data_IF_038292544845
#
_entry.id   IF_038292544845
#
_cell.length_a   1.000
_cell.length_b   1.000
_cell.length_c   1.000
_cell.angle_alpha   90.00
_cell.angle_beta   90.00
_cell.angle_gamma   90.00
#
_symmetry.space_group_name_H-M   'P 1'
#
loop_
_entity.id
_entity.type
_entity.pdbx_description
1 polymer ?
2 non-polymer ?
3 non-polymer ?
4 non-polymer ?
5 non-polymer ?
6 water ?
#
# COMPACT_ATOMS: atom_id res chain seq x y z
N UNK A 22 28.70 -11.83 -26.63
CA UNK A 22 27.38 -11.85 -25.91
C UNK A 22 27.51 -12.65 -24.61
N UNK A 23 27.25 -11.98 -23.48
CA UNK A 23 26.90 -12.63 -22.19
C UNK A 23 25.39 -12.86 -22.18
N UNK A 24 24.89 -14.10 -22.41
CA UNK A 24 23.46 -14.37 -22.38
C UNK A 24 22.91 -14.26 -20.95
N UNK A 25 21.89 -13.44 -20.75
CA UNK A 25 21.17 -13.29 -19.46
C UNK A 25 19.84 -14.05 -19.55
N UNK A 26 19.40 -14.63 -18.43
CA UNK A 26 18.05 -15.24 -18.30
C UNK A 26 17.03 -14.13 -18.60
N UNK A 27 16.06 -14.35 -19.52
CA UNK A 27 15.06 -13.33 -19.83
C UNK A 27 14.18 -12.95 -18.64
N UNK A 28 13.80 -11.67 -18.59
CA UNK A 28 12.76 -11.12 -17.68
C UNK A 28 11.46 -11.92 -17.87
N UNK A 29 10.90 -12.42 -16.76
CA UNK A 29 9.62 -13.17 -16.73
C UNK A 29 8.92 -12.81 -15.42
N UNK A 30 7.59 -12.79 -15.39
CA UNK A 30 6.85 -12.60 -14.13
C UNK A 30 7.19 -13.76 -13.20
N UNK A 31 7.47 -13.46 -11.94
CA UNK A 31 7.52 -14.48 -10.88
C UNK A 31 6.09 -14.88 -10.52
N UNK A 32 5.82 -16.17 -10.46
CA UNK A 32 4.50 -16.71 -10.07
C UNK A 32 4.51 -16.97 -8.56
N UNK A 33 3.56 -16.36 -7.85
CA UNK A 33 3.18 -16.77 -6.48
C UNK A 33 2.14 -17.88 -6.66
N UNK A 34 2.52 -19.12 -6.41
CA UNK A 34 1.72 -20.31 -6.78
C UNK A 34 0.80 -20.75 -5.63
N UNK A 35 -0.18 -21.61 -5.95
CA UNK A 35 -1.07 -22.18 -4.91
C UNK A 35 -0.21 -23.00 -3.93
N UNK A 36 0.81 -23.71 -4.43
CA UNK A 36 1.71 -24.51 -3.57
C UNK A 36 2.44 -23.61 -2.57
N UNK A 37 2.91 -22.43 -3.00
CA UNK A 37 3.50 -21.42 -2.10
C UNK A 37 2.48 -21.03 -1.03
N UNK A 38 1.25 -20.73 -1.45
CA UNK A 38 0.20 -20.22 -0.55
C UNK A 38 -0.16 -21.31 0.47
N UNK A 39 -0.03 -22.59 0.13
CA UNK A 39 -0.38 -23.67 1.07
C UNK A 39 0.61 -23.66 2.26
N UNK A 40 1.76 -23.01 2.12
CA UNK A 40 2.76 -22.87 3.22
C UNK A 40 2.37 -21.73 4.17
N UNK A 41 1.35 -20.93 3.87
CA UNK A 41 1.05 -19.76 4.73
C UNK A 41 0.65 -20.26 6.12
N UNK A 42 1.37 -19.79 7.15
CA UNK A 42 1.15 -20.17 8.56
C UNK A 42 0.58 -18.96 9.30
N UNK A 43 -0.68 -19.02 9.70
CA UNK A 43 -1.36 -17.90 10.37
C UNK A 43 -0.99 -17.85 11.86
N UNK A 44 -0.19 -18.81 12.35
CA UNK A 44 0.11 -19.00 13.79
C UNK A 44 1.61 -18.94 14.07
N UNK A 45 2.35 -18.17 13.27
CA UNK A 45 3.82 -18.07 13.38
C UNK A 45 4.15 -16.79 14.15
N UNK A 46 4.71 -16.86 15.37
CA UNK A 46 4.95 -15.65 16.17
C UNK A 46 6.00 -14.70 15.56
N UNK A 47 6.85 -15.22 14.68
CA UNK A 47 7.89 -14.41 13.98
C UNK A 47 7.26 -13.60 12.85
N UNK A 48 6.01 -13.90 12.44
CA UNK A 48 5.34 -13.21 11.30
C UNK A 48 3.92 -12.80 11.70
N UNK A 49 3.68 -12.49 12.97
CA UNK A 49 2.37 -12.00 13.45
C UNK A 49 2.52 -10.60 14.04
N UNK A 50 1.65 -9.68 13.62
CA UNK A 50 1.61 -8.32 14.22
C UNK A 50 1.20 -8.42 15.68
N UNK A 51 1.87 -7.66 16.57
CA UNK A 51 1.41 -7.56 17.96
C UNK A 51 -0.06 -7.15 18.08
N UNK A 52 -0.76 -7.67 19.08
CA UNK A 52 -2.19 -7.39 19.33
C UNK A 52 -2.39 -5.89 19.56
N UNK A 53 -3.34 -5.29 18.87
CA UNK A 53 -3.76 -3.89 19.11
C UNK A 53 -4.68 -3.89 20.34
N UNK A 54 -4.44 -2.95 21.24
CA UNK A 54 -5.24 -2.75 22.49
C UNK A 54 -6.61 -2.17 22.13
N UNK A 55 -7.67 -2.63 22.80
CA UNK A 55 -9.04 -2.09 22.65
C UNK A 55 -9.15 -0.63 23.05
N UNK A 56 -8.18 -0.10 23.81
CA UNK A 56 -8.21 1.30 24.34
C UNK A 56 -7.34 2.22 23.48
N UNK A 57 -7.08 1.87 22.21
CA UNK A 57 -6.23 2.69 21.31
C UNK A 57 -6.75 4.13 21.27
N UNK A 58 -5.85 5.13 21.18
CA UNK A 58 -6.25 6.53 20.99
C UNK A 58 -6.67 6.76 19.53
N UNK A 59 -7.42 7.84 19.29
CA UNK A 59 -7.93 8.21 17.95
C UNK A 59 -7.40 9.59 17.58
N UNK A 60 -6.80 9.74 16.40
CA UNK A 60 -6.04 10.94 15.96
C UNK A 60 -6.97 12.15 15.79
N UNK A 61 -8.20 11.94 15.33
CA UNK A 61 -9.14 13.04 14.97
C UNK A 61 -10.58 12.64 15.29
N UNK A 62 -11.35 13.60 15.82
CA UNK A 62 -12.81 13.44 16.06
C UNK A 62 -13.58 14.01 14.86
N UNK A 63 -12.87 14.46 13.82
CA UNK A 63 -13.45 15.14 12.63
C UNK A 63 -13.36 14.23 11.40
N UNK A 64 -12.26 13.49 11.25
CA UNK A 64 -12.01 12.66 10.02
C UNK A 64 -11.53 11.27 10.43
N UNK A 65 -11.83 10.30 9.57
CA UNK A 65 -11.19 8.96 9.53
C UNK A 65 -9.93 9.09 8.67
N UNK A 66 -8.84 8.43 9.06
CA UNK A 66 -7.71 8.21 8.12
C UNK A 66 -7.52 6.71 7.97
N UNK A 67 -6.91 6.29 6.87
CA UNK A 67 -6.47 4.89 6.74
C UNK A 67 -5.09 4.85 6.05
N UNK A 68 -5.02 4.56 4.76
CA UNK A 68 -3.73 4.42 4.03
C UNK A 68 -2.86 5.65 4.36
N UNK A 69 -1.65 5.41 4.87
CA UNK A 69 -0.70 6.46 5.31
C UNK A 69 0.57 6.37 4.48
N UNK A 70 0.99 7.52 3.95
CA UNK A 70 2.05 7.65 2.93
C UNK A 70 3.07 8.66 3.42
N UNK A 71 4.16 8.22 4.09
CA UNK A 71 5.18 9.15 4.55
C UNK A 71 5.88 9.87 3.40
N UNK A 72 6.15 11.15 3.60
CA UNK A 72 7.02 11.94 2.68
C UNK A 72 8.36 11.24 2.57
N UNK A 73 8.85 11.06 1.34
CA UNK A 73 10.11 10.36 1.07
C UNK A 73 10.75 10.95 -0.18
N UNK A 74 12.06 10.78 -0.33
CA UNK A 74 12.74 11.12 -1.60
C UNK A 74 12.57 9.96 -2.59
N UNK A 75 13.08 10.14 -3.81
CA UNK A 75 12.87 9.18 -4.92
C UNK A 75 13.63 7.88 -4.63
N UNK A 76 14.61 7.90 -3.72
CA UNK A 76 15.43 6.71 -3.37
C UNK A 76 14.80 5.91 -2.22
N UNK A 77 13.69 6.38 -1.65
CA UNK A 77 12.93 5.66 -0.62
C UNK A 77 13.19 6.14 0.78
N UNK A 78 14.05 7.15 0.96
CA UNK A 78 14.39 7.69 2.31
C UNK A 78 13.20 8.47 2.86
N UNK A 79 12.67 8.07 4.02
CA UNK A 79 11.62 8.82 4.73
C UNK A 79 12.21 10.18 5.14
N UNK A 80 11.57 11.27 4.75
CA UNK A 80 12.17 12.61 4.85
C UNK A 80 11.35 13.51 5.77
N UNK A 81 12.04 14.20 6.68
CA UNK A 81 11.52 15.43 7.34
C UNK A 81 11.99 16.64 6.55
N UNK A 82 11.30 17.76 6.75
CA UNK A 82 11.62 19.06 6.09
C UNK A 82 11.78 20.10 7.19
N UNK A 83 12.99 20.66 7.31
CA UNK A 83 13.33 21.61 8.40
C UNK A 83 12.89 21.01 9.74
N UNK A 84 13.10 19.70 9.93
CA UNK A 84 12.83 18.99 11.20
C UNK A 84 11.40 18.49 11.32
N UNK A 85 10.50 18.88 10.41
CA UNK A 85 9.08 18.45 10.44
C UNK A 85 8.90 17.12 9.69
N UNK A 86 8.48 16.07 10.39
CA UNK A 86 7.99 14.83 9.75
C UNK A 86 6.64 15.16 9.09
N UNK A 87 6.39 14.56 7.93
CA UNK A 87 5.15 14.79 7.15
C UNK A 87 4.62 13.44 6.67
N UNK A 88 3.33 13.21 6.88
CA UNK A 88 2.62 12.04 6.28
C UNK A 88 1.43 12.57 5.47
N UNK A 89 1.12 11.84 4.41
CA UNK A 89 -0.13 12.02 3.63
C UNK A 89 -1.04 10.86 4.02
N UNK A 90 -2.33 11.13 4.14
CA UNK A 90 -3.33 10.09 4.49
C UNK A 90 -4.51 10.14 3.52
N UNK A 91 -5.03 8.97 3.16
CA UNK A 91 -6.42 8.88 2.68
C UNK A 91 -7.32 9.22 3.85
N UNK A 92 -8.30 10.08 3.60
CA UNK A 92 -9.06 10.80 4.65
C UNK A 92 -10.51 10.86 4.21
N UNK A 93 -11.42 10.73 5.18
CA UNK A 93 -12.88 10.85 4.95
C UNK A 93 -13.51 11.51 6.17
N UNK A 94 -14.49 12.38 5.94
CA UNK A 94 -15.23 13.02 7.05
C UNK A 94 -15.91 11.94 7.90
N UNK A 95 -15.91 12.14 9.22
CA UNK A 95 -16.88 11.51 10.12
C UNK A 95 -18.20 12.27 9.97
N UNK A 96 -19.32 11.56 10.00
CA UNK A 96 -20.68 12.09 9.70
C UNK A 96 -21.64 11.67 10.80
N UNK A 97 -21.35 12.00 12.08
CA UNK A 97 -22.15 11.51 13.20
C UNK A 97 -23.63 11.94 13.23
N UNK A 98 -23.98 13.01 12.51
CA UNK A 98 -25.37 13.56 12.50
C UNK A 98 -26.09 13.19 11.19
N UNK A 99 -25.44 12.48 10.26
CA UNK A 99 -26.08 12.04 8.99
C UNK A 99 -27.28 11.15 9.30
N UNK A 100 -28.49 11.47 8.80
CA UNK A 100 -29.65 10.61 9.02
C UNK A 100 -29.45 9.17 8.53
N UNK A 101 -28.67 9.00 7.45
CA UNK A 101 -28.39 7.68 6.82
C UNK A 101 -27.67 6.76 7.81
N UNK A 102 -27.00 7.32 8.82
CA UNK A 102 -26.15 6.56 9.79
C UNK A 102 -26.81 6.47 11.16
N UNK A 103 -28.08 6.87 11.30
CA UNK A 103 -28.84 6.72 12.57
C UNK A 103 -29.52 5.35 12.55
N UNK A 104 -29.32 4.55 13.61
CA UNK A 104 -29.85 3.17 13.71
C UNK A 104 -31.32 3.20 14.13
N UNK A 105 -31.90 2.04 14.44
CA UNK A 105 -33.33 1.85 14.82
C UNK A 105 -33.66 2.76 16.01
N UNK A 106 -32.74 2.89 16.98
CA UNK A 106 -32.93 3.64 18.25
C UNK A 106 -32.44 5.10 18.10
N UNK A 107 -32.16 5.55 16.87
CA UNK A 107 -31.75 6.94 16.58
C UNK A 107 -30.32 7.21 17.04
N UNK A 108 -29.47 6.19 17.09
CA UNK A 108 -28.04 6.29 17.51
C UNK A 108 -27.13 6.13 16.28
N UNK A 109 -26.05 6.90 16.25
CA UNK A 109 -25.02 6.89 15.17
C UNK A 109 -24.40 5.49 15.09
N UNK A 110 -24.38 4.92 13.89
CA UNK A 110 -23.70 3.63 13.56
C UNK A 110 -22.42 3.95 12.79
N UNK A 111 -21.30 4.01 13.50
CA UNK A 111 -19.95 4.36 12.96
C UNK A 111 -19.56 3.38 11.84
N UNK A 112 -20.01 2.13 11.90
CA UNK A 112 -19.57 1.08 10.93
C UNK A 112 -20.01 1.49 9.52
N UNK A 113 -21.22 2.06 9.37
CA UNK A 113 -21.76 2.46 8.04
C UNK A 113 -20.92 3.61 7.48
N UNK A 114 -20.62 4.60 8.34
CA UNK A 114 -19.82 5.81 8.01
C UNK A 114 -18.41 5.36 7.57
N UNK A 115 -17.78 4.51 8.38
CA UNK A 115 -16.44 3.93 8.11
C UNK A 115 -16.44 3.17 6.77
N UNK A 116 -17.44 2.35 6.50
CA UNK A 116 -17.51 1.52 5.26
C UNK A 116 -17.67 2.42 4.03
N UNK A 117 -18.22 3.63 4.19
CA UNK A 117 -18.47 4.58 3.06
C UNK A 117 -17.26 5.49 2.84
N UNK A 118 -16.14 5.28 3.55
CA UNK A 118 -14.97 6.19 3.45
C UNK A 118 -14.40 6.18 2.03
N UNK A 119 -14.38 5.03 1.37
CA UNK A 119 -13.67 4.86 0.07
C UNK A 119 -14.32 5.76 -0.99
N UNK A 120 -15.65 5.89 -0.95
CA UNK A 120 -16.38 6.66 -1.96
C UNK A 120 -16.21 8.15 -1.81
N UNK A 121 -15.61 8.62 -0.70
CA UNK A 121 -15.46 10.07 -0.40
C UNK A 121 -14.01 10.38 -0.02
N UNK A 122 -13.07 9.52 -0.40
CA UNK A 122 -11.64 9.60 -0.03
C UNK A 122 -10.99 10.87 -0.58
N UNK A 123 -10.22 11.56 0.25
CA UNK A 123 -9.42 12.76 -0.13
C UNK A 123 -8.05 12.67 0.56
N UNK A 124 -7.05 13.26 -0.07
CA UNK A 124 -5.65 13.30 0.45
C UNK A 124 -5.55 14.44 1.47
N UNK A 125 -5.14 14.12 2.71
CA UNK A 125 -4.76 15.13 3.73
C UNK A 125 -3.27 14.97 4.00
N UNK A 126 -2.70 15.95 4.68
CA UNK A 126 -1.34 15.82 5.24
C UNK A 126 -1.39 16.15 6.74
N UNK A 127 -0.40 15.63 7.44
CA UNK A 127 -0.19 15.79 8.90
C UNK A 127 1.30 16.02 9.13
N UNK A 128 1.65 16.61 10.26
CA UNK A 128 3.07 16.93 10.53
C UNK A 128 3.35 16.83 12.02
N UNK A 129 4.63 16.67 12.34
CA UNK A 129 5.11 16.50 13.74
C UNK A 129 6.62 16.61 13.76
N UNK A 130 7.18 17.21 14.82
CA UNK A 130 8.66 17.24 14.96
C UNK A 130 9.16 15.99 15.69
N UNK A 131 8.27 15.07 16.08
CA UNK A 131 8.67 13.84 16.83
C UNK A 131 8.41 12.58 16.00
N UNK A 132 7.77 12.69 14.84
CA UNK A 132 7.36 11.50 14.07
C UNK A 132 6.19 10.77 14.70
N UNK A 133 5.45 11.41 15.58
CA UNK A 133 4.18 10.88 16.14
C UNK A 133 3.36 12.04 16.72
N UNK A 134 2.20 11.78 17.30
CA UNK A 134 1.33 12.85 17.87
C UNK A 134 1.05 13.86 16.76
N UNK A 135 0.59 13.36 15.62
CA UNK A 135 0.46 14.10 14.35
C UNK A 135 -0.50 15.28 14.53
N UNK A 136 -0.12 16.41 13.95
CA UNK A 136 -0.98 17.63 13.84
C UNK A 136 -1.60 17.61 12.45
N UNK A 137 -2.93 17.73 12.38
CA UNK A 137 -3.67 17.69 11.10
C UNK A 137 -3.37 18.96 10.30
N UNK A 138 -3.08 18.81 9.01
CA UNK A 138 -2.79 19.92 8.09
C UNK A 138 -3.94 20.24 7.15
N UNK A 139 -4.83 19.29 6.91
CA UNK A 139 -6.00 19.45 6.01
C UNK A 139 -5.71 18.95 4.61
N UNK A 140 -6.61 19.29 3.69
CA UNK A 140 -6.56 18.88 2.26
C UNK A 140 -5.23 19.29 1.62
N UNK A 141 -4.64 18.40 0.82
CA UNK A 141 -3.43 18.71 0.01
C UNK A 141 -3.86 19.55 -1.19
N UNK A 142 -4.89 19.08 -1.90
CA UNK A 142 -5.47 19.74 -3.10
C UNK A 142 -6.76 20.46 -2.70
N UNK A 143 -6.93 21.72 -3.11
CA UNK A 143 -8.21 22.44 -2.94
C UNK A 143 -9.32 21.64 -3.64
N UNK A 144 -10.52 21.62 -3.08
CA UNK A 144 -11.68 20.92 -3.68
C UNK A 144 -11.81 21.39 -5.13
N UNK A 145 -12.01 20.46 -6.08
CA UNK A 145 -12.17 20.77 -7.51
C UNK A 145 -10.88 20.70 -8.31
N UNK A 146 -9.71 20.62 -7.65
CA UNK A 146 -8.42 20.41 -8.37
C UNK A 146 -8.41 19.00 -8.94
N UNK A 147 -8.75 18.01 -8.11
CA UNK A 147 -8.70 16.60 -8.55
C UNK A 147 -9.76 16.39 -9.63
N UNK A 148 -9.41 15.75 -10.77
CA UNK A 148 -10.38 15.52 -11.85
C UNK A 148 -11.43 14.48 -11.47
N UNK A 149 -11.14 13.68 -10.44
CA UNK A 149 -12.05 12.73 -9.75
C UNK A 149 -12.26 13.24 -8.32
N UNK A 150 -13.49 13.24 -7.81
CA UNK A 150 -13.79 13.52 -6.38
C UNK A 150 -13.06 12.51 -5.49
N UNK A 151 -12.89 11.24 -5.91
CA UNK A 151 -12.06 10.27 -5.12
C UNK A 151 -10.56 10.35 -5.45
N UNK A 152 -9.77 10.56 -4.41
CA UNK A 152 -8.30 10.55 -4.42
C UNK A 152 -7.89 9.29 -3.66
N UNK A 153 -7.38 8.26 -4.34
CA UNK A 153 -6.88 7.04 -3.68
C UNK A 153 -5.36 7.08 -3.60
N UNK A 154 -4.73 6.04 -3.05
CA UNK A 154 -3.38 6.12 -2.48
C UNK A 154 -2.28 6.23 -3.54
N UNK A 155 -1.10 6.61 -3.07
CA UNK A 155 0.13 6.64 -3.86
C UNK A 155 1.30 7.02 -3.00
N UNK A 156 2.14 7.94 -3.50
CA UNK A 156 3.42 8.30 -2.86
C UNK A 156 3.69 9.78 -3.00
N UNK A 157 3.94 10.51 -1.90
CA UNK A 157 4.45 11.87 -1.97
C UNK A 157 5.98 11.90 -2.03
N UNK A 158 6.53 12.34 -3.16
CA UNK A 158 8.00 12.34 -3.41
C UNK A 158 8.54 13.76 -3.26
N UNK A 159 9.38 13.99 -2.25
CA UNK A 159 10.10 15.28 -2.06
C UNK A 159 11.22 15.33 -3.09
N UNK A 160 11.25 16.37 -3.93
CA UNK A 160 12.11 16.44 -5.14
C UNK A 160 13.41 17.19 -4.86
N UNK A 161 13.36 18.25 -4.07
CA UNK A 161 14.51 19.21 -4.01
C UNK A 161 14.41 20.08 -2.76
N UNK A 162 15.44 20.91 -2.56
CA UNK A 162 15.59 21.80 -1.37
C UNK A 162 14.73 23.07 -1.52
N UNK A 163 13.99 23.22 -2.61
CA UNK A 163 12.92 24.24 -2.74
C UNK A 163 11.61 23.70 -2.15
N UNK A 164 11.58 22.42 -1.74
CA UNK A 164 10.41 21.79 -1.09
C UNK A 164 9.37 21.34 -2.11
N UNK A 165 9.74 21.25 -3.38
CA UNK A 165 8.81 20.77 -4.43
C UNK A 165 8.53 19.29 -4.19
N UNK A 166 7.27 18.89 -4.32
CA UNK A 166 6.79 17.50 -4.12
C UNK A 166 6.01 17.09 -5.36
N UNK A 167 6.30 15.91 -5.89
CA UNK A 167 5.37 15.21 -6.84
C UNK A 167 4.53 14.26 -6.02
N UNK A 168 3.22 14.51 -5.91
CA UNK A 168 2.27 13.56 -5.29
C UNK A 168 1.76 12.64 -6.41
N UNK A 169 2.24 11.41 -6.43
CA UNK A 169 1.71 10.34 -7.29
C UNK A 169 0.52 9.72 -6.56
N UNK A 170 -0.63 9.64 -7.20
CA UNK A 170 -1.83 9.06 -6.55
C UNK A 170 -2.71 8.42 -7.61
N UNK A 171 -3.80 7.83 -7.16
CA UNK A 171 -4.78 7.15 -8.04
C UNK A 171 -6.04 8.02 -8.13
N UNK A 172 -6.32 8.55 -9.32
CA UNK A 172 -7.57 9.28 -9.61
C UNK A 172 -8.65 8.25 -9.94
N UNK A 173 -9.68 8.13 -9.10
CA UNK A 173 -10.66 7.02 -9.17
C UNK A 173 -12.06 7.58 -9.42
N UNK A 174 -12.66 7.11 -10.52
CA UNK A 174 -14.08 7.27 -10.94
C UNK A 174 -14.27 8.59 -11.67
N UNK A 175 -14.46 8.60 -13.01
CA UNK A 175 -14.45 7.39 -13.84
C UNK A 175 -13.06 6.76 -13.96
N UNK A 176 -13.04 5.42 -14.07
CA UNK A 176 -11.82 4.63 -14.27
C UNK A 176 -10.93 4.66 -13.05
N UNK A 177 -9.67 4.28 -13.25
CA UNK A 177 -8.63 4.27 -12.21
C UNK A 177 -7.33 4.59 -12.92
N UNK A 178 -6.80 5.79 -12.70
CA UNK A 178 -5.67 6.31 -13.48
C UNK A 178 -4.56 6.69 -12.51
N UNK A 179 -3.34 6.26 -12.81
CA UNK A 179 -2.15 6.77 -12.08
C UNK A 179 -1.86 8.18 -12.57
N UNK A 180 -1.83 9.14 -11.65
CA UNK A 180 -1.68 10.58 -11.95
C UNK A 180 -0.60 11.14 -11.04
N UNK A 181 -0.14 12.36 -11.31
CA UNK A 181 0.70 13.07 -10.33
C UNK A 181 0.33 14.54 -10.34
N UNK A 182 0.63 15.20 -9.24
CA UNK A 182 0.36 16.66 -9.08
C UNK A 182 1.56 17.23 -8.33
N UNK A 183 2.13 18.28 -8.90
CA UNK A 183 3.31 18.98 -8.34
C UNK A 183 2.81 20.07 -7.40
N UNK A 184 3.42 20.18 -6.22
CA UNK A 184 3.21 21.31 -5.30
C UNK A 184 4.46 21.54 -4.48
N UNK A 185 4.36 22.27 -3.38
CA UNK A 185 5.55 22.40 -2.50
C UNK A 185 5.11 22.47 -1.04
N UNK A 186 6.02 22.04 -0.18
CA UNK A 186 5.85 22.11 1.29
C UNK A 186 6.53 23.41 1.74
N UNK A 187 5.83 24.16 2.58
CA UNK A 187 6.35 25.38 3.25
C UNK A 187 6.27 25.13 4.76
N UNK A 188 7.36 25.37 5.48
CA UNK A 188 7.40 25.21 6.96
C UNK A 188 7.63 26.56 7.62
N UNK A 189 7.07 26.72 8.82
CA UNK A 189 7.44 27.74 9.83
C UNK A 189 7.78 27.00 11.12
N UNK A 190 8.15 27.72 12.18
CA UNK A 190 8.40 27.05 13.48
C UNK A 190 7.09 26.60 14.12
N UNK A 191 5.92 27.00 13.60
CA UNK A 191 4.58 26.60 14.16
C UNK A 191 4.01 25.40 13.40
N UNK A 192 4.39 25.19 12.13
CA UNK A 192 3.84 24.05 11.39
C UNK A 192 4.17 24.07 9.91
N UNK A 193 3.34 23.35 9.14
CA UNK A 193 3.61 22.96 7.74
C UNK A 193 2.36 23.27 6.91
N UNK A 194 2.59 23.77 5.69
CA UNK A 194 1.52 24.00 4.70
C UNK A 194 1.90 23.28 3.40
N UNK A 195 0.88 22.85 2.65
CA UNK A 195 1.03 22.29 1.29
C UNK A 195 0.40 23.28 0.31
N UNK A 196 1.20 23.83 -0.61
CA UNK A 196 0.75 24.92 -1.51
C UNK A 196 0.97 24.54 -2.97
N UNK A 197 0.10 25.05 -3.86
CA UNK A 197 0.35 25.02 -5.31
C UNK A 197 0.08 23.67 -5.95
N UNK A 198 -0.62 22.75 -5.27
CA UNK A 198 -1.02 21.45 -5.85
C UNK A 198 -2.26 21.68 -6.72
N UNK A 199 -2.04 22.10 -7.97
CA UNK A 199 -3.10 22.73 -8.81
C UNK A 199 -3.36 21.99 -10.12
N UNK A 200 -2.37 21.29 -10.68
CA UNK A 200 -2.50 20.72 -12.05
C UNK A 200 -2.21 19.23 -12.00
N UNK A 201 -3.25 18.41 -12.03
CA UNK A 201 -3.12 16.93 -12.02
C UNK A 201 -2.80 16.47 -13.45
N UNK A 202 -1.78 15.63 -13.58
CA UNK A 202 -1.28 15.11 -14.88
C UNK A 202 -1.54 13.62 -14.95
N UNK A 203 -2.19 13.16 -16.04
CA UNK A 203 -2.44 11.73 -16.30
C UNK A 203 -1.12 11.04 -16.70
N UNK A 204 -0.77 9.94 -16.04
CA UNK A 204 0.45 9.17 -16.39
C UNK A 204 0.09 7.90 -17.16
N UNK A 205 -0.78 7.06 -16.63
CA UNK A 205 -1.21 5.83 -17.34
C UNK A 205 -2.39 5.17 -16.62
N UNK A 206 -3.08 4.32 -17.36
CA UNK A 206 -4.17 3.46 -16.84
C UNK A 206 -3.95 2.06 -17.37
N UNK A 207 -4.81 1.12 -16.98
CA UNK A 207 -4.68 -0.28 -17.44
C UNK A 207 -4.80 -0.33 -18.95
N UNK A 208 -4.01 -1.19 -19.60
CA UNK A 208 -3.88 -1.24 -21.08
C UNK A 208 -4.75 -2.33 -21.70
N UNK A 209 -5.00 -3.44 -20.98
CA UNK A 209 -5.86 -4.55 -21.46
C UNK A 209 -5.10 -5.70 -22.10
N UNK A 210 -3.77 -5.59 -22.35
CA UNK A 210 -2.95 -6.71 -22.85
C UNK A 210 -2.04 -7.24 -21.73
N UNK A 211 -1.52 -6.34 -20.90
CA UNK A 211 -0.68 -6.69 -19.73
C UNK A 211 -1.53 -6.61 -18.46
N UNK A 212 -2.18 -5.47 -18.23
CA UNK A 212 -3.01 -5.22 -17.02
C UNK A 212 -4.48 -5.19 -17.40
N UNK A 213 -5.29 -5.83 -16.58
CA UNK A 213 -6.75 -5.96 -16.78
C UNK A 213 -7.42 -4.59 -16.68
N UNK A 214 -8.42 -4.36 -17.52
CA UNK A 214 -9.19 -3.10 -17.57
C UNK A 214 -10.57 -3.27 -16.94
N UNK A 215 -11.25 -2.15 -16.72
CA UNK A 215 -12.65 -2.13 -16.21
C UNK A 215 -13.56 -2.85 -17.21
N UNK A 216 -13.29 -2.74 -18.51
CA UNK A 216 -14.04 -3.43 -19.59
C UNK A 216 -13.96 -4.94 -19.38
N UNK A 217 -12.79 -5.44 -19.00
CA UNK A 217 -12.54 -6.89 -18.80
C UNK A 217 -13.09 -7.33 -17.45
N UNK A 218 -13.17 -6.43 -16.47
CA UNK A 218 -13.53 -6.81 -15.09
C UNK A 218 -14.01 -5.57 -14.35
N UNK A 219 -15.31 -5.49 -13.96
CA UNK A 219 -15.80 -4.31 -13.24
C UNK A 219 -15.09 -4.12 -11.88
N UNK A 220 -14.46 -5.17 -11.37
CA UNK A 220 -13.79 -5.21 -10.05
C UNK A 220 -12.27 -5.12 -10.22
N UNK A 221 -11.78 -4.74 -11.40
CA UNK A 221 -10.33 -4.61 -11.67
C UNK A 221 -9.67 -3.68 -10.65
N UNK A 222 -8.40 -3.95 -10.36
CA UNK A 222 -7.55 -3.05 -9.55
C UNK A 222 -6.53 -2.37 -10.47
N UNK A 223 -6.30 -1.09 -10.25
CA UNK A 223 -5.20 -0.33 -10.88
C UNK A 223 -4.94 0.86 -9.97
N UNK A 224 -3.98 0.76 -9.05
CA UNK A 224 -3.85 1.78 -7.99
C UNK A 224 -2.51 1.62 -7.27
N UNK A 225 -2.27 2.54 -6.34
CA UNK A 225 -1.15 2.50 -5.35
C UNK A 225 0.19 2.66 -6.05
N UNK A 226 0.41 3.75 -6.83
CA UNK A 226 1.72 3.98 -7.45
C UNK A 226 2.82 4.20 -6.41
N UNK A 227 3.95 3.53 -6.62
CA UNK A 227 5.16 3.58 -5.79
C UNK A 227 6.35 3.84 -6.71
N UNK A 228 6.66 5.11 -7.00
CA UNK A 228 7.81 5.45 -7.85
C UNK A 228 9.09 5.29 -7.05
N UNK A 229 10.17 4.93 -7.74
CA UNK A 229 11.49 4.78 -7.09
C UNK A 229 12.59 4.87 -8.13
N UNK A 230 13.76 5.29 -7.66
CA UNK A 230 15.01 5.22 -8.45
C UNK A 230 15.67 3.88 -8.13
N UNK A 231 15.89 3.05 -9.16
CA UNK A 231 16.59 1.76 -9.01
C UNK A 231 18.00 2.04 -8.49
N UNK A 232 18.41 1.50 -7.34
CA UNK A 232 19.75 1.78 -6.80
C UNK A 232 20.89 1.30 -7.71
N UNK A 233 20.66 0.33 -8.59
CA UNK A 233 21.73 -0.24 -9.45
C UNK A 233 21.83 0.54 -10.77
N UNK A 234 20.73 0.76 -11.50
CA UNK A 234 20.75 1.42 -12.83
C UNK A 234 20.60 2.94 -12.70
N UNK A 235 19.99 3.42 -11.61
CA UNK A 235 19.63 4.83 -11.42
C UNK A 235 18.43 5.27 -12.26
N UNK A 236 17.78 4.35 -12.97
CA UNK A 236 16.57 4.63 -13.78
C UNK A 236 15.34 4.74 -12.85
N UNK A 237 14.36 5.52 -13.27
CA UNK A 237 13.08 5.72 -12.53
C UNK A 237 12.09 4.64 -12.96
N UNK A 238 11.56 3.92 -11.98
CA UNK A 238 10.48 2.93 -12.19
C UNK A 238 9.33 3.24 -11.25
N UNK A 239 8.24 2.49 -11.40
CA UNK A 239 7.07 2.68 -10.50
C UNK A 239 6.27 1.38 -10.43
N UNK A 240 6.06 0.89 -9.20
CA UNK A 240 5.20 -0.26 -8.91
C UNK A 240 3.75 0.22 -8.81
N UNK A 241 2.82 -0.67 -9.05
CA UNK A 241 1.39 -0.44 -8.78
C UNK A 241 0.69 -1.79 -8.67
N UNK A 242 -0.47 -1.77 -8.04
CA UNK A 242 -1.36 -2.94 -7.98
C UNK A 242 -2.14 -3.04 -9.29
N UNK A 243 -2.19 -4.24 -9.87
CA UNK A 243 -3.07 -4.51 -11.01
C UNK A 243 -3.69 -5.87 -10.93
N UNK A 244 -4.40 -6.24 -11.99
CA UNK A 244 -4.83 -7.64 -12.26
C UNK A 244 -4.23 -8.06 -13.59
N UNK A 245 -4.02 -9.36 -13.76
CA UNK A 245 -3.50 -9.91 -15.03
C UNK A 245 -4.55 -9.68 -16.11
N UNK A 246 -4.13 -9.12 -17.25
CA UNK A 246 -5.05 -8.80 -18.37
C UNK A 246 -5.85 -10.04 -18.79
N UNK A 247 -7.08 -9.79 -19.21
CA UNK A 247 -7.99 -10.81 -19.76
C UNK A 247 -9.38 -10.64 -19.20
N UNK A 248 -10.39 -11.04 -19.96
CA UNK A 248 -11.80 -11.02 -19.49
C UNK A 248 -11.87 -11.76 -18.15
N UNK A 249 -12.57 -11.18 -17.18
CA UNK A 249 -12.87 -11.86 -15.90
C UNK A 249 -13.44 -13.25 -16.21
N UNK A 250 -12.88 -14.29 -15.58
CA UNK A 250 -13.34 -15.68 -15.74
C UNK A 250 -12.64 -16.42 -16.86
N UNK A 251 -11.80 -15.75 -17.67
CA UNK A 251 -11.12 -16.38 -18.84
C UNK A 251 -9.77 -16.97 -18.44
N UNK A 252 -9.18 -16.54 -17.33
CA UNK A 252 -7.83 -16.99 -16.89
C UNK A 252 -7.88 -18.50 -16.60
N UNK A 253 -6.73 -19.15 -16.69
CA UNK A 253 -6.61 -20.61 -16.42
C UNK A 253 -5.57 -20.81 -15.33
N UNK A 254 -5.93 -21.56 -14.29
CA UNK A 254 -4.94 -22.04 -13.29
C UNK A 254 -4.30 -23.29 -13.88
N UNK A 255 -3.16 -23.11 -14.53
CA UNK A 255 -2.40 -24.21 -15.16
C UNK A 255 -1.35 -24.74 -14.19
N UNK A 256 -0.48 -25.66 -14.66
CA UNK A 256 0.55 -26.25 -13.80
C UNK A 256 1.43 -25.22 -13.08
N UNK A 257 1.76 -24.09 -13.73
CA UNK A 257 2.68 -23.08 -13.14
C UNK A 257 1.95 -22.31 -12.03
N UNK A 258 0.65 -22.03 -12.21
CA UNK A 258 -0.13 -21.28 -11.18
C UNK A 258 -0.42 -22.21 -10.00
N UNK A 259 -0.67 -23.49 -10.27
CA UNK A 259 -0.90 -24.50 -9.20
C UNK A 259 0.41 -24.68 -8.43
N UNK A 260 1.53 -24.81 -9.14
CA UNK A 260 2.82 -25.14 -8.53
C UNK A 260 2.86 -26.56 -8.00
N UNK A 261 3.82 -26.83 -7.11
CA UNK A 261 4.15 -28.20 -6.66
C UNK A 261 3.26 -28.57 -5.48
N UNK A 262 1.95 -28.66 -5.71
CA UNK A 262 0.97 -29.00 -4.64
C UNK A 262 1.13 -30.47 -4.26
N UNK A 263 0.85 -30.79 -2.98
CA UNK A 263 0.93 -32.16 -2.51
C UNK A 263 -0.30 -32.97 -2.86
N UNK A 264 -0.22 -34.32 -2.74
CA UNK A 264 -1.36 -35.18 -3.06
C UNK A 264 -2.65 -34.75 -2.35
N UNK A 265 -3.73 -34.68 -3.13
CA UNK A 265 -5.08 -34.30 -2.65
C UNK A 265 -5.36 -32.81 -2.79
N UNK A 266 -4.37 -31.99 -3.17
CA UNK A 266 -4.49 -30.51 -3.26
C UNK A 266 -4.45 -30.03 -4.71
N UNK A 267 -4.85 -30.89 -5.66
CA UNK A 267 -4.77 -30.62 -7.11
C UNK A 267 -5.93 -29.73 -7.58
N UNK A 268 -7.05 -29.71 -6.87
CA UNK A 268 -8.29 -29.02 -7.32
C UNK A 268 -8.11 -27.51 -7.15
N UNK A 269 -8.17 -26.75 -8.24
CA UNK A 269 -8.05 -25.27 -8.23
C UNK A 269 -9.42 -24.62 -7.97
N UNK A 270 -10.51 -25.39 -7.95
CA UNK A 270 -11.86 -24.83 -7.82
C UNK A 270 -12.11 -23.73 -8.84
N UNK A 271 -12.65 -22.60 -8.40
CA UNK A 271 -12.93 -21.43 -9.27
C UNK A 271 -11.89 -20.33 -8.98
N UNK A 272 -10.65 -20.71 -8.65
CA UNK A 272 -9.58 -19.75 -8.26
C UNK A 272 -9.09 -18.95 -9.46
N UNK A 273 -9.53 -19.28 -10.68
CA UNK A 273 -9.18 -18.51 -11.90
C UNK A 273 -9.85 -17.13 -11.87
N UNK A 274 -10.76 -16.89 -10.94
CA UNK A 274 -11.37 -15.55 -10.70
C UNK A 274 -10.43 -14.68 -9.86
N UNK A 275 -9.36 -15.21 -9.26
CA UNK A 275 -8.40 -14.41 -8.46
C UNK A 275 -7.14 -14.19 -9.29
N UNK A 276 -6.85 -12.95 -9.67
CA UNK A 276 -5.87 -12.63 -10.75
C UNK A 276 -4.99 -11.43 -10.36
N UNK A 277 -4.63 -11.29 -9.10
CA UNK A 277 -3.82 -10.16 -8.64
C UNK A 277 -2.43 -10.14 -9.29
N UNK A 278 -1.86 -8.97 -9.50
CA UNK A 278 -0.44 -8.87 -9.90
C UNK A 278 0.15 -7.56 -9.41
N UNK A 279 1.47 -7.58 -9.28
CA UNK A 279 2.27 -6.36 -9.04
C UNK A 279 2.82 -5.91 -10.39
N UNK A 280 2.39 -4.72 -10.82
CA UNK A 280 2.81 -4.10 -12.07
C UNK A 280 4.02 -3.22 -11.88
N UNK A 281 4.69 -2.91 -12.98
CA UNK A 281 5.83 -1.96 -12.99
C UNK A 281 5.80 -1.18 -14.31
N UNK A 282 6.16 0.09 -14.20
CA UNK A 282 6.31 1.04 -15.33
C UNK A 282 7.71 1.62 -15.25
N UNK A 283 8.21 2.11 -16.38
CA UNK A 283 9.56 2.76 -16.45
C UNK A 283 9.38 4.18 -17.00
N UNK A 284 10.20 5.10 -16.51
CA UNK A 284 10.14 6.51 -16.94
C UNK A 284 11.18 6.77 -18.03
N UNK A 285 10.81 7.56 -19.03
CA UNK A 285 11.69 7.96 -20.15
C UNK A 285 12.59 9.14 -19.74
N UNK A 286 12.40 9.70 -18.55
CA UNK A 286 13.10 10.94 -18.08
C UNK A 286 13.38 10.82 -16.57
N UNK A 287 14.11 11.79 -16.01
CA UNK A 287 14.50 11.84 -14.57
C UNK A 287 13.43 12.59 -13.75
N UNK A 288 12.44 13.20 -14.41
CA UNK A 288 11.42 14.07 -13.76
C UNK A 288 10.14 13.27 -13.47
N UNK A 289 10.06 12.01 -13.89
CA UNK A 289 8.86 11.19 -13.70
C UNK A 289 7.68 11.70 -14.50
N UNK A 290 7.89 12.16 -15.73
CA UNK A 290 6.83 12.80 -16.55
C UNK A 290 6.22 11.79 -17.53
N UNK A 291 7.03 11.03 -18.27
CA UNK A 291 6.55 10.16 -19.38
C UNK A 291 6.86 8.69 -19.06
N UNK A 292 5.81 7.88 -18.91
CA UNK A 292 5.92 6.51 -18.36
C UNK A 292 5.51 5.48 -19.42
N UNK A 293 6.16 4.33 -19.37
CA UNK A 293 5.87 3.20 -20.23
C UNK A 293 5.55 1.97 -19.37
N UNK A 294 4.42 1.33 -19.63
CA UNK A 294 4.02 0.10 -18.89
C UNK A 294 4.93 -1.06 -19.29
N UNK A 295 5.38 -1.82 -18.29
CA UNK A 295 6.10 -3.09 -18.50
C UNK A 295 5.21 -4.23 -18.03
N UNK A 296 5.53 -5.47 -18.44
CA UNK A 296 4.80 -6.62 -17.93
C UNK A 296 4.99 -6.77 -16.43
N UNK A 297 4.09 -7.49 -15.73
CA UNK A 297 4.17 -7.54 -14.27
C UNK A 297 5.40 -8.26 -13.70
N UNK A 298 5.77 -7.86 -12.49
CA UNK A 298 6.88 -8.48 -11.72
C UNK A 298 6.42 -9.78 -11.09
N UNK A 299 5.22 -9.77 -10.49
CA UNK A 299 4.66 -10.90 -9.69
C UNK A 299 3.22 -11.10 -10.09
N UNK A 300 2.81 -12.34 -10.35
CA UNK A 300 1.40 -12.66 -10.65
C UNK A 300 0.92 -13.71 -9.65
N UNK A 301 -0.37 -13.66 -9.30
CA UNK A 301 -0.99 -14.49 -8.25
C UNK A 301 -2.29 -15.09 -8.76
N UNK A 302 -2.34 -15.49 -10.04
CA UNK A 302 -3.55 -16.14 -10.63
C UNK A 302 -3.80 -17.46 -9.89
N UNK A 303 -5.02 -17.64 -9.38
CA UNK A 303 -5.39 -18.83 -8.59
C UNK A 303 -5.03 -18.69 -7.12
N UNK A 304 -4.43 -17.56 -6.70
CA UNK A 304 -3.86 -17.44 -5.33
C UNK A 304 -4.47 -16.25 -4.59
N UNK A 305 -4.44 -15.06 -5.17
CA UNK A 305 -5.07 -13.91 -4.47
C UNK A 305 -5.41 -12.83 -5.50
N UNK A 306 -6.59 -12.25 -5.35
CA UNK A 306 -7.06 -11.22 -6.31
C UNK A 306 -6.42 -9.85 -6.01
N UNK A 307 -5.87 -9.62 -4.81
CA UNK A 307 -5.46 -8.25 -4.38
C UNK A 307 -4.02 -8.29 -3.84
N UNK A 308 -3.07 -7.90 -4.68
CA UNK A 308 -1.66 -7.64 -4.29
C UNK A 308 -1.53 -6.12 -4.21
N UNK A 309 -1.91 -5.56 -3.08
CA UNK A 309 -2.08 -4.11 -2.87
C UNK A 309 -0.76 -3.46 -2.49
N UNK A 310 -0.71 -2.15 -2.66
CA UNK A 310 0.36 -1.27 -2.17
C UNK A 310 1.74 -1.91 -2.30
N UNK A 311 2.16 -2.35 -3.51
CA UNK A 311 3.49 -2.90 -3.69
C UNK A 311 4.57 -1.84 -3.44
N UNK A 312 5.62 -2.23 -2.73
CA UNK A 312 6.75 -1.31 -2.42
C UNK A 312 8.03 -2.10 -2.14
N UNK A 313 9.16 -1.42 -2.31
CA UNK A 313 10.49 -2.01 -2.12
C UNK A 313 11.16 -1.53 -0.83
N UNK A 314 11.94 -2.43 -0.24
CA UNK A 314 13.13 -2.11 0.58
C UNK A 314 14.33 -2.68 -0.16
N UNK A 315 15.37 -1.86 -0.31
CA UNK A 315 16.67 -2.29 -0.88
C UNK A 315 17.59 -2.55 0.32
N UNK A 316 18.05 -3.79 0.46
CA UNK A 316 18.95 -4.17 1.59
C UNK A 316 19.89 -5.28 1.13
N UNK A 317 21.17 -5.21 1.52
CA UNK A 317 22.15 -6.31 1.29
C UNK A 317 22.27 -6.60 -0.22
N UNK A 318 22.09 -5.58 -1.08
CA UNK A 318 22.16 -5.70 -2.54
C UNK A 318 20.96 -6.44 -3.13
N UNK A 319 19.92 -6.68 -2.34
CA UNK A 319 18.71 -7.43 -2.77
C UNK A 319 17.52 -6.49 -2.86
N UNK A 320 16.48 -6.97 -3.53
CA UNK A 320 15.18 -6.29 -3.72
C UNK A 320 14.13 -7.04 -2.89
N UNK A 321 13.67 -6.40 -1.83
CA UNK A 321 12.57 -6.92 -0.98
C UNK A 321 11.29 -6.24 -1.46
N UNK A 322 10.41 -7.02 -2.07
CA UNK A 322 9.15 -6.54 -2.68
C UNK A 322 7.99 -6.94 -1.78
N UNK A 323 7.37 -5.96 -1.14
CA UNK A 323 6.25 -6.17 -0.19
C UNK A 323 4.93 -5.84 -0.88
N UNK A 324 3.89 -6.54 -0.47
CA UNK A 324 2.52 -6.28 -0.95
C UNK A 324 1.55 -6.62 0.16
N UNK A 325 0.43 -5.90 0.22
CA UNK A 325 -0.59 -6.07 1.26
C UNK A 325 -1.72 -6.91 0.66
N UNK A 326 -2.15 -7.95 1.34
CA UNK A 326 -3.24 -8.82 0.83
C UNK A 326 -4.20 -9.19 1.97
N UNK A 327 -5.31 -9.79 1.59
CA UNK A 327 -6.47 -10.04 2.47
C UNK A 327 -6.85 -11.51 2.45
N UNK A 328 -7.26 -12.00 3.62
CA UNK A 328 -7.90 -13.33 3.75
C UNK A 328 -9.04 -13.48 2.72
N UNK A 329 -9.87 -12.45 2.60
CA UNK A 329 -11.12 -12.52 1.81
C UNK A 329 -10.84 -12.77 0.32
N UNK A 330 -9.68 -12.35 -0.20
CA UNK A 330 -9.39 -12.34 -1.66
C UNK A 330 -8.48 -13.51 -2.05
N UNK A 331 -8.24 -14.45 -1.15
CA UNK A 331 -7.56 -15.72 -1.48
C UNK A 331 -8.38 -16.53 -2.50
N UNK A 332 -7.65 -17.28 -3.33
CA UNK A 332 -8.21 -18.32 -4.21
C UNK A 332 -8.99 -19.36 -3.43
N UNK A 333 -10.04 -19.95 -4.05
CA UNK A 333 -10.72 -21.17 -3.54
C UNK A 333 -9.72 -22.18 -2.99
N UNK A 334 -9.99 -22.72 -1.80
CA UNK A 334 -9.20 -23.80 -1.19
C UNK A 334 -7.91 -23.31 -0.56
N UNK A 335 -7.73 -21.98 -0.47
CA UNK A 335 -6.56 -21.36 0.18
C UNK A 335 -7.05 -20.38 1.23
N UNK A 336 -6.24 -20.18 2.25
CA UNK A 336 -6.50 -19.08 3.20
C UNK A 336 -5.19 -18.61 3.81
N UNK A 337 -5.28 -17.45 4.43
CA UNK A 337 -4.17 -16.78 5.09
C UNK A 337 -4.71 -15.51 5.69
N UNK A 338 -3.87 -14.79 6.47
CA UNK A 338 -4.28 -13.57 7.15
C UNK A 338 -4.24 -12.34 6.25
N UNK A 339 -5.00 -11.33 6.63
CA UNK A 339 -4.74 -9.93 6.20
C UNK A 339 -3.34 -9.56 6.65
N UNK A 340 -2.59 -8.84 5.81
CA UNK A 340 -1.31 -8.26 6.23
C UNK A 340 -0.29 -8.21 5.13
N UNK A 341 0.97 -8.19 5.55
CA UNK A 341 2.14 -7.98 4.65
C UNK A 341 2.59 -9.34 4.12
N UNK A 342 2.75 -9.40 2.82
CA UNK A 342 3.37 -10.51 2.08
C UNK A 342 4.59 -9.95 1.37
N UNK A 343 5.51 -10.81 0.96
CA UNK A 343 6.67 -10.27 0.25
C UNK A 343 7.54 -11.34 -0.35
N UNK A 344 8.47 -10.86 -1.18
CA UNK A 344 9.33 -11.66 -2.06
C UNK A 344 10.71 -11.01 -2.06
N UNK A 345 11.72 -11.78 -2.41
CA UNK A 345 13.09 -11.24 -2.50
C UNK A 345 13.75 -11.75 -3.77
N UNK A 346 14.54 -10.87 -4.40
CA UNK A 346 15.35 -11.15 -5.59
C UNK A 346 16.71 -10.49 -5.46
N UNK A 347 17.69 -11.04 -6.15
CA UNK A 347 19.01 -10.38 -6.39
C UNK A 347 18.84 -9.24 -7.38
N UNK A 348 17.77 -9.26 -8.20
CA UNK A 348 17.62 -8.38 -9.39
C UNK A 348 16.24 -7.71 -9.37
N UNK A 349 16.17 -6.47 -9.86
CA UNK A 349 14.88 -5.74 -9.95
C UNK A 349 13.86 -6.62 -10.67
N UNK A 350 14.24 -7.27 -11.78
CA UNK A 350 13.29 -8.00 -12.65
C UNK A 350 13.28 -9.49 -12.33
N UNK A 351 13.73 -9.89 -11.13
CA UNK A 351 13.58 -11.27 -10.62
C UNK A 351 14.76 -12.15 -11.01
N UNK A 352 14.68 -13.47 -10.76
CA UNK A 352 13.48 -14.10 -10.21
C UNK A 352 13.29 -13.81 -8.72
N UNK A 353 12.04 -13.66 -8.27
CA UNK A 353 11.69 -13.45 -6.85
C UNK A 353 11.35 -14.80 -6.23
N UNK A 354 11.61 -14.95 -4.93
CA UNK A 354 11.14 -16.12 -4.14
C UNK A 354 10.33 -15.60 -2.97
N UNK A 355 9.34 -16.37 -2.48
CA UNK A 355 8.49 -15.93 -1.37
C UNK A 355 9.27 -15.86 -0.04
N UNK A 356 9.14 -14.74 0.67
CA UNK A 356 9.77 -14.60 2.00
C UNK A 356 9.16 -15.63 2.94
N UNK A 357 10.01 -16.26 3.75
CA UNK A 357 9.64 -17.27 4.76
C UNK A 357 9.05 -18.52 4.10
N UNK A 358 9.25 -18.69 2.79
CA UNK A 358 8.79 -19.88 2.08
C UNK A 358 7.37 -19.70 1.51
N UNK A 359 6.47 -19.06 2.25
CA UNK A 359 5.04 -18.90 1.87
C UNK A 359 4.77 -17.55 1.21
N UNK A 360 5.56 -16.53 1.53
CA UNK A 360 5.30 -15.13 1.22
C UNK A 360 4.80 -14.33 2.40
N UNK A 361 4.30 -14.96 3.47
CA UNK A 361 3.77 -14.18 4.62
C UNK A 361 4.90 -13.54 5.41
N UNK A 362 4.80 -12.22 5.63
CA UNK A 362 5.80 -11.40 6.39
C UNK A 362 5.17 -10.95 7.71
N UNK A 363 3.95 -10.42 7.69
CA UNK A 363 3.34 -9.85 8.90
C UNK A 363 1.82 -9.99 8.83
N UNK A 364 1.32 -11.08 9.38
CA UNK A 364 -0.12 -11.38 9.37
C UNK A 364 -0.80 -10.82 10.59
N UNK A 365 -2.05 -10.42 10.46
CA UNK A 365 -2.87 -10.05 11.64
C UNK A 365 -3.04 -11.30 12.49
N UNK A 366 -3.07 -11.15 13.83
CA UNK A 366 -3.34 -12.27 14.72
C UNK A 366 -4.75 -12.79 14.47
N UNK A 367 -4.95 -14.13 14.37
CA UNK A 367 -6.28 -14.68 14.11
C UNK A 367 -7.37 -14.31 15.12
N UNK A 368 -7.00 -13.90 16.34
CA UNK A 368 -7.97 -13.43 17.38
C UNK A 368 -8.41 -11.99 17.09
N UNK A 369 -7.66 -11.25 16.27
CA UNK A 369 -8.01 -9.86 15.85
C UNK A 369 -7.68 -9.73 14.37
N UNK A 370 -8.38 -10.50 13.51
CA UNK A 370 -7.93 -10.69 12.12
C UNK A 370 -8.01 -9.43 11.26
N UNK A 371 -8.75 -8.41 11.70
CA UNK A 371 -8.99 -7.16 10.92
C UNK A 371 -8.45 -5.97 11.72
N UNK A 372 -7.48 -6.19 12.63
CA UNK A 372 -7.03 -5.08 13.52
C UNK A 372 -6.35 -3.99 12.70
N UNK A 373 -5.62 -4.32 11.64
CA UNK A 373 -4.88 -3.30 10.84
C UNK A 373 -4.89 -3.67 9.36
N UNK A 374 -4.55 -2.69 8.52
CA UNK A 374 -4.39 -2.90 7.06
C UNK A 374 -3.49 -1.81 6.46
N UNK A 375 -3.24 -1.96 5.16
CA UNK A 375 -2.49 -1.03 4.28
C UNK A 375 -1.12 -0.72 4.89
N UNK A 376 -0.45 -1.75 5.38
CA UNK A 376 0.89 -1.64 6.00
C UNK A 376 1.89 -1.05 5.01
N UNK A 377 2.94 -0.43 5.54
CA UNK A 377 4.05 0.12 4.72
C UNK A 377 5.35 -0.19 5.47
N UNK A 378 6.16 -1.05 4.86
CA UNK A 378 7.51 -1.41 5.38
C UNK A 378 8.49 -0.36 4.92
N UNK A 379 9.06 0.38 5.87
CA UNK A 379 10.05 1.42 5.53
C UNK A 379 11.44 0.83 5.60
N UNK A 380 12.44 1.47 4.96
CA UNK A 380 13.78 0.89 4.82
C UNK A 380 14.51 0.67 6.14
N UNK A 381 14.07 1.31 7.21
CA UNK A 381 14.63 1.17 8.58
C UNK A 381 13.99 -0.02 9.29
N UNK A 382 13.15 -0.80 8.58
CA UNK A 382 12.45 -1.98 9.12
C UNK A 382 11.17 -1.65 9.85
N UNK A 383 10.85 -0.36 10.06
CA UNK A 383 9.59 0.01 10.75
C UNK A 383 8.41 -0.13 9.79
N UNK A 384 7.35 -0.73 10.31
CA UNK A 384 6.11 -1.03 9.54
C UNK A 384 4.98 -0.22 10.18
N UNK A 385 4.42 0.71 9.41
CA UNK A 385 3.24 1.50 9.82
C UNK A 385 2.00 0.86 9.22
N UNK A 386 0.89 0.92 9.95
CA UNK A 386 -0.43 0.47 9.48
C UNK A 386 -1.50 1.27 10.20
N UNK A 387 -2.73 1.24 9.69
CA UNK A 387 -3.89 1.92 10.31
C UNK A 387 -4.74 0.84 11.01
N UNK A 388 -5.42 1.26 12.07
CA UNK A 388 -6.38 0.40 12.82
C UNK A 388 -7.71 0.38 12.07
N UNK A 389 -8.19 -0.83 11.78
CA UNK A 389 -9.53 -1.04 11.17
C UNK A 389 -10.50 -1.44 12.29
N UNK A 390 -10.56 -2.72 12.65
CA UNK A 390 -11.56 -3.24 13.60
C UNK A 390 -10.88 -4.07 14.69
N UNK A 391 -11.09 -3.69 15.95
CA UNK A 391 -10.50 -4.38 17.13
C UNK A 391 -11.64 -4.94 17.97
N UNK A 392 -11.70 -6.27 18.21
CA UNK A 392 -12.74 -6.84 19.07
C UNK A 392 -12.56 -6.37 20.52
N UNK A 393 -13.67 -6.14 21.23
CA UNK A 393 -13.69 -5.68 22.64
C UNK A 393 -14.53 -6.63 23.50
N UNK A 394 -15.02 -7.73 22.92
CA UNK A 394 -15.86 -8.73 23.61
C UNK A 394 -16.33 -9.80 22.64
N UNK A 395 -17.25 -10.65 23.09
CA UNK A 395 -17.77 -11.83 22.33
C UNK A 395 -18.29 -11.37 20.97
N UNK A 396 -19.07 -10.28 20.92
CA UNK A 396 -19.69 -9.76 19.67
C UNK A 396 -19.25 -8.31 19.39
N UNK A 397 -18.78 -7.57 20.40
CA UNK A 397 -18.51 -6.11 20.28
C UNK A 397 -17.12 -5.85 19.68
N UNK A 398 -16.99 -4.74 18.97
CA UNK A 398 -15.69 -4.29 18.39
C UNK A 398 -15.70 -2.77 18.21
N UNK A 399 -14.51 -2.18 18.15
CA UNK A 399 -14.25 -0.74 17.91
C UNK A 399 -13.70 -0.56 16.50
N UNK A 400 -14.11 0.53 15.86
CA UNK A 400 -13.52 1.02 14.57
C UNK A 400 -12.37 1.98 14.87
N UNK A 401 -11.28 1.87 14.12
CA UNK A 401 -10.12 2.76 14.25
C UNK A 401 -10.22 4.00 13.38
N UNK A 402 -9.78 3.90 12.12
CA UNK A 402 -9.59 5.09 11.27
C UNK A 402 -8.53 5.99 11.86
N UNK A 403 -7.49 5.38 12.46
CA UNK A 403 -6.40 6.06 13.17
C UNK A 403 -5.17 5.18 13.04
N UNK A 404 -3.98 5.70 13.36
CA UNK A 404 -2.72 4.93 13.17
C UNK A 404 -2.60 3.81 14.22
N UNK A 405 -2.12 2.65 13.77
CA UNK A 405 -1.77 1.50 14.64
C UNK A 405 -0.37 1.70 15.19
N UNK A 406 0.00 0.93 16.25
CA UNK A 406 1.39 0.87 16.68
C UNK A 406 2.30 0.47 15.49
N UNK A 407 3.42 1.16 15.36
CA UNK A 407 4.50 0.79 14.40
C UNK A 407 5.19 -0.47 14.94
N UNK A 408 5.61 -1.37 14.06
CA UNK A 408 6.35 -2.59 14.51
C UNK A 408 7.59 -2.77 13.64
N UNK A 409 8.71 -3.02 14.29
CA UNK A 409 10.03 -3.23 13.64
C UNK A 409 10.09 -4.69 13.17
N UNK A 410 10.47 -4.90 11.92
CA UNK A 410 10.81 -6.25 11.39
C UNK A 410 12.26 -6.23 10.91
N UNK A 411 12.84 -7.41 10.85
CA UNK A 411 14.21 -7.62 10.33
C UNK A 411 14.11 -8.48 9.08
N UNK A 412 14.79 -8.06 8.03
CA UNK A 412 14.91 -8.82 6.76
C UNK A 412 16.27 -9.51 6.79
N UNK A 413 16.27 -10.82 6.59
CA UNK A 413 17.51 -11.61 6.65
C UNK A 413 17.46 -12.70 5.57
N UNK A 414 18.15 -12.49 4.47
CA UNK A 414 18.09 -13.44 3.36
C UNK A 414 16.66 -13.55 2.87
N UNK A 415 16.09 -14.76 2.82
CA UNK A 415 14.70 -15.00 2.40
C UNK A 415 13.81 -15.20 3.64
N UNK A 416 14.19 -14.63 4.79
CA UNK A 416 13.43 -14.72 6.06
C UNK A 416 13.07 -13.31 6.52
N UNK A 417 12.00 -13.20 7.30
CA UNK A 417 11.72 -11.97 8.08
C UNK A 417 11.36 -12.36 9.52
N UNK A 418 11.56 -11.42 10.44
CA UNK A 418 11.35 -11.62 11.88
C UNK A 418 10.75 -10.35 12.48
N UNK A 419 9.65 -10.48 13.23
CA UNK A 419 9.04 -9.33 13.96
C UNK A 419 9.76 -9.14 15.29
N UNK A 420 10.25 -7.93 15.56
CA UNK A 420 11.23 -7.66 16.66
C UNK A 420 10.63 -6.87 17.81
N UNK A 421 9.90 -5.81 17.55
CA UNK A 421 9.63 -4.79 18.61
C UNK A 421 8.48 -3.89 18.18
N UNK A 422 7.59 -3.59 19.13
CA UNK A 422 6.42 -2.70 18.95
C UNK A 422 6.79 -1.30 19.44
N UNK A 423 6.38 -0.29 18.68
CA UNK A 423 6.60 1.14 18.95
C UNK A 423 5.24 1.82 19.08
N UNK A 424 5.25 3.12 19.32
CA UNK A 424 4.02 3.89 19.63
C UNK A 424 3.12 3.99 18.38
N UNK A 425 1.86 4.35 18.62
CA UNK A 425 0.83 4.62 17.59
C UNK A 425 1.40 5.62 16.57
N UNK A 426 1.39 5.24 15.29
CA UNK A 426 1.75 6.13 14.16
C UNK A 426 3.16 6.66 14.23
N UNK A 427 4.07 5.93 14.87
CA UNK A 427 5.49 6.32 14.93
C UNK A 427 6.14 6.11 13.56
N UNK A 428 6.48 7.22 12.91
CA UNK A 428 7.10 7.23 11.55
C UNK A 428 8.26 8.22 11.59
N UNK A 429 9.40 7.82 12.17
CA UNK A 429 10.55 8.72 12.27
C UNK A 429 11.22 8.91 10.91
N UNK A 430 11.89 10.06 10.70
CA UNK A 430 12.57 10.31 9.44
C UNK A 430 13.90 9.58 9.35
N UNK A 431 14.34 9.29 8.12
CA UNK A 431 15.68 8.73 7.84
C UNK A 431 16.62 9.84 7.42
N UNK A 432 16.10 10.88 6.76
CA UNK A 432 16.87 12.08 6.35
C UNK A 432 16.06 13.32 6.73
N UNK A 433 16.76 14.43 6.95
CA UNK A 433 16.15 15.77 7.03
C UNK A 433 16.61 16.55 5.81
N UNK A 434 15.71 17.32 5.22
CA UNK A 434 16.01 18.16 4.03
C UNK A 434 15.80 19.61 4.45
N UNK A 435 16.80 20.45 4.18
CA UNK A 435 16.73 21.92 4.45
C UNK A 435 15.96 22.54 3.28
N UNK A 436 14.81 23.16 3.55
CA UNK A 436 13.92 23.73 2.51
C UNK A 436 13.80 25.25 2.71
N UNK A 437 14.03 26.01 1.64
CA UNK A 437 13.49 27.39 1.48
C UNK A 437 13.26 27.67 -0.01
N UNK A 438 12.44 28.68 -0.31
CA UNK A 438 11.99 29.06 -1.67
C UNK A 438 11.86 30.59 -1.77
X LIG B 1 -20.43 10.87 -0.70
X LIG B 1 -19.87 9.60 -1.13
X LIG B 1 -21.84 10.92 -1.05
X LIG B 1 -19.75 11.96 -1.34
X LIG B 1 -20.30 10.97 0.74
X LIG C 1 7.42 30.78 0.77
X LIG C 1 6.24 30.20 0.20
X LIG C 1 8.54 29.89 0.59
X LIG C 1 7.69 32.03 0.13
X LIG C 1 7.21 31.00 2.18
X LIG D 1 -12.34 19.75 3.91
X LIG D 1 -13.60 19.71 3.22
X LIG D 1 -11.67 18.49 3.73
X LIG D 1 -11.53 20.81 3.36
X LIG D 1 -12.55 19.99 5.31
X LIG E 1 -2.84 26.67 -2.22
X LIG E 1 -1.87 26.94 -3.26
X LIG E 1 -2.57 25.39 -1.61
X LIG E 1 -2.73 27.70 -1.22
X LIG E 1 -4.16 26.66 -2.77
X LIG F 1 14.70 6.30 -23.14
X LIG F 1 13.35 5.76 -23.12
X LIG F 1 15.65 5.25 -23.43
X LIG F 1 15.01 6.88 -21.86
X LIG F 1 14.76 7.31 -24.17
X LIG G 1 8.55 5.27 19.75
X LIG G 1 7.71 4.27 20.30
X LIG G 1 8.41 6.57 20.50
X LIG G 1 8.02 6.34 21.85
X LIG G 1 9.68 7.39 20.48
X LIG G 1 9.36 8.77 20.30
X LIG H 1 4.17 18.22 17.08
X LIG H 1 5.44 18.55 16.54
X LIG H 1 4.23 17.06 18.05
X LIG H 1 2.90 16.68 18.41
X LIG H 1 5.04 17.36 19.30
X LIG H 1 4.77 16.44 20.35
X LIG I 1 13.88 21.76 13.80
X LIG I 1 14.90 21.11 14.55
X LIG I 1 13.66 23.19 14.23
X LIG I 1 12.44 23.68 13.69
X LIG I 1 14.81 24.11 13.86
X LIG I 1 14.65 25.40 14.42
X LIG J 1 -7.67 1.17 -1.51
X LIG J 1 -6.29 1.25 -1.82
X LIG J 1 -8.03 2.30 -0.59
X LIG J 1 -7.81 1.91 0.77
X LIG J 1 -9.46 2.76 -0.78
X LIG J 1 -9.78 3.81 0.11
X LIG K 1 17.23 -14.05 -3.53
X LIG K 1 16.27 -14.88 -4.18
X LIG K 1 17.86 -14.74 -2.34
X LIG K 1 19.27 -14.55 -2.37
X LIG K 1 17.31 -14.28 -1.00
X LIG K 1 18.29 -14.32 0.03
X LIG L 1 -15.26 -8.42 13.01
X LIG L 1 -16.07 -7.62 12.15
X LIG L 1 -14.76 -7.64 14.21
X LIG L 1 -15.23 -8.26 15.42
X LIG L 1 -13.26 -7.52 14.27
X LIG L 1 -12.65 -8.76 14.59
X LIG M 1 -13.41 -9.89 -8.39
X LIG M 1 -13.25 -10.33 -9.74
X LIG M 1 -13.56 -11.06 -7.43
X LIG M 1 -14.80 -11.73 -7.66
X LIG M 1 -12.42 -12.06 -7.54
X LIG M 1 -12.38 -12.91 -6.40
X LIG N 1 10.02 2.26 -2.89
X LIG N 1 9.41 1.38 -1.96
X LIG N 1 11.13 3.08 -2.25
X LIG N 1 12.28 3.05 -3.08
X LIG N 1 11.49 2.62 -0.86
X LIG N 1 12.77 1.98 -0.81
X LIG O 1 -15.84 -13.58 -5.91
X LIG O 1 -15.44 -14.84 -6.43
X LIG O 1 -15.60 -14.88 -7.93
X LIG O 1 -16.97 -14.63 -8.21
X LIG O 1 -17.36 -15.16 -9.46
X LIG O 1 -18.85 -14.92 -9.65
X LIG O 1 -19.51 -15.45 -8.51
X LIG O 1 -20.93 -15.31 -8.65
X LIG O 1 -21.57 -15.70 -7.33
X LIG O 1 -21.01 -14.91 -6.29
X LIG O 1 -21.59 -15.22 -5.01
X LIG O 1 -20.91 -14.41 -3.94
X LIG O 1 -20.92 -13.03 -4.26
X LIG O 1 -20.48 -12.23 -3.17
X LIG O 1 -20.56 -10.79 -3.61
X LIG O 1 -19.61 -10.53 -4.63
X LIG O 1 -19.79 -9.21 -5.15
X LIG O 1 -18.65 -8.93 -6.11
X LIG O 1 -17.47 -8.75 -5.34
X LIG O 1 -16.29 -8.72 -6.13
X LIG O 1 -15.21 -7.96 -5.40
X LIG O 1 -15.12 -8.41 -4.04
X LIG P 1 -27.58 3.38 -9.18
X LIG P 1 -28.72 2.96 -8.41
X LIG P 1 -28.83 1.44 -8.49
X LIG P 1 -27.55 0.86 -8.22
X LIG P 1 -27.60 -0.22 -7.28
X LIG P 1 -26.21 -0.82 -7.03
X LIG P 1 -25.53 -1.13 -8.25
X LIG P 1 -24.17 -1.59 -8.07
X LIG P 1 -23.42 -1.54 -9.40
X LIG P 1 -23.61 -0.25 -9.98
X LIG P 1 -22.80 0.03 -11.13
X LIG P 1 -23.24 1.34 -11.76
X LIG P 1 -23.20 2.40 -10.81
X LIG P 1 -23.72 3.63 -11.36
X LIG P 1 -23.62 4.76 -10.34
X LIG P 1 -24.62 4.64 -9.33
X LIG P 1 -24.07 4.70 -8.00
X LIG P 1 -25.13 4.96 -6.92
X LIG P 1 -25.09 3.90 -5.92
X LIG P 1 -24.02 4.01 -4.98
X LIG P 1 -23.31 2.67 -4.76
X LIG P 1 -23.63 1.70 -5.76
X LIG Q 1 -12.08 12.43 -15.24
X LIG Q 1 -11.85 13.62 -15.97
X LIG Q 1 -11.00 11.41 -15.47
X LIG Q 1 -9.80 11.84 -14.85
X LIG Q 1 -8.70 10.96 -15.10
X LIG Q 1 -7.45 11.58 -14.58
X LIG Q 1 -6.28 15.70 -15.48
X LIG Q 1 -5.64 14.50 -15.87
X LIG Q 1 -5.94 13.38 -14.94
X LIG Q 1 -7.11 12.70 -15.38
X LIG R 1 6.19 4.05 23.55
X LIG R 1 5.61 5.04 24.36
X LIG R 1 5.34 2.82 23.45
X LIG R 1 6.17 1.66 23.35
X LIG R 1 5.49 0.45 23.63
X LIG R 1 4.61 0.08 22.48
X LIG R 1 0.60 0.54 23.44
X LIG R 1 1.04 0.81 22.11
X LIG R 1 2.33 0.15 21.80
X LIG R 1 3.35 0.72 22.62
X LIG S 1 15.43 7.37 15.63
X LIG S 1 15.82 6.55 16.71
X LIG S 1 14.62 6.65 14.60
X LIG S 1 14.99 5.27 14.57
X LIG S 1 14.63 4.62 13.35
X LIG S 1 15.34 3.32 13.24
X LIG S 1 15.79 0.36 15.35
X LIG S 1 14.59 0.97 15.78
X LIG S 1 14.42 2.33 15.21
X LIG S 1 14.53 2.28 13.79
X LIG T 1 -15.93 -9.88 17.89
X LIG T 1 -16.94 -9.58 16.93
X LIG T 1 -14.94 -10.86 17.38
X LIG T 1 -14.44 -11.64 18.46
X LIG T 1 -13.14 -12.18 18.24
X LIG T 1 -13.22 -13.39 17.37
X LIG T 1 -13.16 -13.53 13.59
X LIG T 1 -12.70 -14.67 14.30
X LIG T 1 -11.96 -14.29 15.55
X LIG T 1 -12.56 -13.14 16.13
#
# INVERSE_FOLDING_TARGET
MSELYQAKSETRSTITSSLKGIQPYKPTKATIWSRADALKVNEYDPTTTQPLVSGDFPVMSDEVFIWDTMPLRDIDGNIASVNGWSVIFTLTADRNPTAPEYQDEQGNYDITLDWNDRHGRAKMYFWYSRTGKDWIIGGRVMAEGVSPTAREWAGTPVLLNERGEIDLYYTAVTPGATVVKVRGRVVTTENGVEMVGFKKVKSLFEADGKMYQTESQNPYWAFRDPCPFRDPKSGKLYMLFEGNVAGERGSHVVGPDELGDVPPGYEDAGNSHFQTGCIGIAVCRDEDGDDWELLPPLITAVGVNDQTERPHFVFQDGKYYLFTISAKFTYGDGLTGPDGVYGFVSENLFGPYVPLNGSGLVLGNPPSQPYQTYSHYVMPNGLVTSFIDSVPTGEDSYRIGGTEAPTVLIKLKGAQTFVLEEFDYGYIPPMIDVKVEHHHHHH
SO4 S O1 O2 O3 O4
SO4 S O1 O2 O3 O4
SO4 S O1 O2 O3 O4
SO4 S O1 O2 O3 O4
SO4 S O1 O2 O3 O4
GOL C1 O1 C2 O2 C3 O3
GOL C1 O1 C2 O2 C3 O3
GOL C1 O1 C2 O2 C3 O3
GOL C1 O1 C2 O2 C3 O3
GOL C1 O1 C2 O2 C3 O3
GOL C1 O1 C2 O2 C3 O3
GOL C1 O1 C2 O2 C3 O3
GOL C1 O1 C2 O2 C3 O3
P33 O22 C21 C20 O19 C18 C17 O16 C15 C14 O13 C12 C11 O10 C9 C8 O7 C6 C5 O4 C3 C2 O1
P33 O22 C21 C20 O19 C18 C17 O16 C15 C14 O13 C12 C11 O10 C9 C8 O7 C6 C5 O4 C3 C2 O1
PGE C1 O1 C2 O2 C3 C4 O4 C6 C5 O3
PGE C1 O1 C2 O2 C3 C4 O4 C6 C5 O3
PGE C1 O1 C2 O2 C3 C4 O4 C6 C5 O3
PGE C1 O1 C2 O2 C3 C4 O4 C6 C5 O3
#
